data_IF_986762227862
#
_entry.id   IF_986762227862
#
_cell.length_a   1.000
_cell.length_b   1.000
_cell.length_c   1.000
_cell.angle_alpha   90.00
_cell.angle_beta   90.00
_cell.angle_gamma   90.00
#
_symmetry.space_group_name_H-M   'P 1'
#
loop_
_entity.id
_entity.type
_entity.pdbx_description
1 polymer ?
#
# COMPACT_ATOMS: atom_id res chain seq x y z
N UNK A 1 -10.43 -36.32 64.00
CA UNK A 1 -11.82 -35.59 63.36
C UNK A 1 -11.58 -35.17 61.86
N UNK A 2 -12.10 -35.75 60.99
CA UNK A 2 -13.31 -35.79 60.70
C UNK A 2 -13.77 -34.48 59.63
N UNK A 3 -14.06 -34.92 58.32
CA UNK A 3 -14.74 -35.50 57.28
C UNK A 3 -14.23 -35.23 55.89
N UNK A 4 -13.78 -35.76 55.17
CA UNK A 4 -14.95 -36.87 53.81
C UNK A 4 -15.35 -35.92 53.00
N UNK A 5 -14.73 -36.45 51.26
CA UNK A 5 -15.65 -36.78 50.25
C UNK A 5 -16.65 -35.78 49.79
N UNK A 6 -16.52 -35.70 48.49
CA UNK A 6 -17.54 -36.13 47.26
C UNK A 6 -16.88 -35.39 45.89
N UNK A 7 -16.72 -35.99 44.94
CA UNK A 7 -17.82 -37.01 44.16
C UNK A 7 -16.83 -36.95 42.63
N UNK A 8 -16.33 -38.06 41.82
CA UNK A 8 -16.23 -37.80 40.60
C UNK A 8 -17.19 -38.59 39.82
N UNK A 9 -18.15 -38.52 38.87
CA UNK A 9 -18.60 -39.44 38.05
C UNK A 9 -18.03 -39.87 36.76
N UNK A 10 -17.80 -40.76 37.15
CA UNK A 10 -17.82 -41.69 35.37
C UNK A 10 -19.17 -42.23 34.56
N UNK A 11 -18.87 -41.55 32.96
CA UNK A 11 -19.70 -42.91 32.46
C UNK A 11 -19.24 -43.29 31.37
N UNK A 12 -18.76 -44.57 31.44
CA UNK A 12 -18.74 -45.51 30.17
C UNK A 12 -19.03 -45.30 28.76
N UNK A 13 -18.12 -45.66 27.80
CA UNK A 13 -18.77 -45.72 26.60
C UNK A 13 -18.05 -47.32 25.66
N UNK A 14 -18.50 -48.17 25.45
CA UNK A 14 -17.81 -49.68 25.12
C UNK A 14 -18.00 -49.56 23.79
N UNK A 15 -17.41 -50.90 23.39
CA UNK A 15 -17.60 -51.11 21.66
C UNK A 15 -16.89 -51.11 20.40
N UNK A 16 -16.31 -52.08 19.52
CA UNK A 16 -16.06 -52.96 19.27
C UNK A 16 -15.02 -52.99 18.44
N UNK A 17 -14.15 -54.27 18.22
CA UNK A 17 -12.84 -54.40 17.77
C UNK A 17 -13.57 -56.03 16.89
N UNK A 18 -13.64 -55.89 15.51
CA UNK A 18 -13.47 -57.54 14.75
C UNK A 18 -14.09 -57.29 13.00
N UNK A 19 -13.06 -57.97 12.00
CA UNK A 19 -12.96 -58.54 11.20
C UNK A 19 -13.48 -57.66 9.70
N UNK A 20 -13.17 -58.31 8.99
CA UNK A 20 -12.34 -59.69 8.15
C UNK A 20 -11.21 -59.43 6.34
N UNK A 21 -10.12 -59.86 7.08
CA UNK A 21 -9.10 -60.27 5.53
C UNK A 21 -10.23 -61.24 5.16
N UNK A 22 -9.88 -61.32 3.43
CA UNK A 22 -10.52 -62.27 2.22
C UNK A 22 -9.54 -62.27 1.12
N UNK A 23 -8.45 -62.99 1.36
CA UNK A 23 -8.05 -63.13 -0.18
C UNK A 23 -8.32 -65.15 -0.47
N UNK A 24 -8.41 -64.87 -1.66
CA UNK A 24 -7.53 -66.43 -2.85
C UNK A 24 -8.80 -66.46 -3.70
N UNK A 25 -8.13 -66.21 -4.95
CA UNK A 25 -7.25 -66.84 -6.08
C UNK A 25 -8.31 -67.20 -6.96
N UNK A 26 -8.48 -67.03 -8.26
CA UNK A 26 -8.32 -67.79 -9.66
C UNK A 26 -9.28 -68.55 -9.91
N UNK A 27 -9.84 -68.57 -11.00
CA UNK A 27 -10.15 -69.20 -12.69
C UNK A 27 -10.31 -68.64 -13.34
N UNK A 28 -10.14 -68.46 -14.58
CA UNK A 28 -9.97 -67.94 -15.85
C UNK A 28 -11.05 -68.71 -16.85
N UNK A 29 -11.24 -67.79 -18.00
CA UNK A 29 -11.62 -68.11 -19.06
C UNK A 29 -11.52 -66.83 -19.66
N UNK A 30 -10.48 -66.49 -20.80
CA UNK A 30 -10.29 -65.34 -21.75
C UNK A 30 -11.75 -64.77 -22.81
N UNK A 31 -11.61 -63.62 -22.64
CA UNK A 31 -11.29 -63.14 -24.02
C UNK A 31 -10.80 -61.46 -24.39
N UNK A 32 -10.44 -60.48 -25.17
CA UNK A 32 -10.35 -59.65 -25.72
C UNK A 32 -9.70 -58.39 -25.00
N UNK A 33 -8.33 -57.74 -25.13
CA UNK A 33 -7.96 -56.97 -24.29
C UNK A 33 -8.26 -55.88 -25.50
N UNK A 34 -9.16 -54.67 -24.90
CA UNK A 34 -9.60 -53.23 -25.21
C UNK A 34 -8.98 -52.68 -24.06
N UNK A 35 -7.64 -51.47 -25.00
CA UNK A 35 -7.29 -50.54 -24.43
C UNK A 35 -8.45 -49.83 -24.21
N UNK A 36 -8.47 -49.41 -22.51
CA UNK A 36 -9.32 -48.57 -22.23
C UNK A 36 -8.32 -47.37 -21.53
N UNK A 37 -7.91 -46.12 -22.80
CA UNK A 37 -7.17 -45.15 -22.11
C UNK A 37 -8.53 -43.75 -21.75
N UNK A 38 -8.55 -44.20 -20.40
CA UNK A 38 -9.45 -43.12 -19.56
C UNK A 38 -9.05 -41.62 -20.06
N UNK A 39 -9.35 -40.81 -21.17
CA UNK A 39 -9.05 -39.60 -21.02
C UNK A 39 -9.68 -38.78 -19.78
N UNK A 40 -9.75 -38.54 -18.60
CA UNK A 40 -9.92 -37.72 -17.67
C UNK A 40 -10.20 -36.70 -18.67
N UNK A 41 -11.81 -35.89 -19.03
CA UNK A 41 -12.02 -34.29 -18.98
C UNK A 41 -12.09 -33.97 -17.97
N UNK A 42 -10.80 -33.12 -17.68
CA UNK A 42 -10.88 -31.96 -16.42
C UNK A 42 -11.59 -30.92 -17.40
N UNK A 43 -13.22 -30.56 -17.13
CA UNK A 43 -13.90 -29.55 -17.27
C UNK A 43 -12.63 -28.29 -16.12
N UNK A 44 -12.16 -27.80 -17.65
CA UNK A 44 -11.30 -26.08 -17.45
C UNK A 44 -12.50 -25.46 -16.81
N UNK A 45 -12.83 -24.99 -15.44
CA UNK A 45 -12.84 -24.33 -15.10
C UNK A 45 -13.21 -22.95 -15.77
N UNK A 46 -13.98 -22.36 -16.53
CA UNK A 46 -14.15 -20.92 -17.34
C UNK A 46 -13.76 -19.94 -15.91
N UNK A 47 -12.52 -19.61 -16.04
CA UNK A 47 -11.78 -18.27 -15.24
C UNK A 47 -12.61 -17.22 -15.95
N UNK A 48 -13.65 -16.58 -15.57
CA UNK A 48 -13.92 -15.07 -15.74
C UNK A 48 -13.01 -14.37 -15.34
N UNK A 49 -12.29 -13.91 -16.98
CA UNK A 49 -11.74 -13.15 -16.96
C UNK A 49 -12.04 -11.46 -16.55
N UNK A 50 -12.38 -10.88 -15.93
CA UNK A 50 -12.63 -10.03 -15.45
C UNK A 50 -11.48 -8.75 -15.85
N UNK A 51 -12.61 -8.11 -16.94
CA UNK A 51 -11.41 -7.07 -17.56
C UNK A 51 -11.07 -6.18 -16.15
N UNK A 52 -9.28 -6.75 -16.10
CA UNK A 52 -8.86 -6.07 -15.04
C UNK A 52 -8.43 -4.25 -15.76
N UNK A 53 -9.44 -3.45 -14.58
CA UNK A 53 -8.93 -2.21 -15.10
C UNK A 53 -7.93 -1.59 -15.00
N UNK A 54 -7.60 -0.56 -15.29
CA UNK A 54 -5.70 0.24 -14.37
C UNK A 54 -6.20 1.71 -14.34
N UNK A 55 -5.90 2.27 -13.52
CA UNK A 55 -6.12 3.35 -13.49
C UNK A 55 -4.49 4.12 -14.36
N UNK A 56 -4.31 5.03 -14.82
CA UNK A 56 -3.26 5.81 -15.68
C UNK A 56 -2.54 6.58 -14.80
N UNK A 57 -1.32 6.13 -14.19
CA UNK A 57 -0.33 6.82 -13.90
C UNK A 57 1.03 7.16 -14.56
N UNK A 58 1.02 8.68 -14.21
CA UNK A 58 2.39 9.35 -14.93
C UNK A 58 3.33 9.71 -13.64
N UNK A 59 4.37 9.77 -14.36
CA UNK A 59 5.42 10.29 -13.41
C UNK A 59 6.55 10.80 -13.75
N UNK A 60 7.51 12.17 -13.24
CA UNK A 60 8.63 13.11 -14.11
C UNK A 60 9.53 13.10 -13.08
N UNK A 61 10.77 13.05 -13.95
CA UNK A 61 11.98 12.76 -12.36
C UNK A 61 11.79 11.05 -11.54
N UNK A 62 13.20 10.96 -10.92
CA UNK A 62 13.33 9.82 -10.02
C UNK A 62 14.12 10.23 -8.76
N UNK A 63 13.70 9.40 -7.71
CA UNK A 63 14.46 9.51 -6.74
C UNK A 63 16.00 9.03 -6.63
N UNK A 64 15.97 8.23 -7.80
CA UNK A 64 17.67 7.19 -8.00
C UNK A 64 18.55 8.68 -8.82
N UNK A 65 17.90 9.25 -9.17
CA UNK A 65 18.94 10.24 -10.36
C UNK A 65 19.26 11.45 -8.91
N UNK A 66 18.56 11.57 -7.82
CA UNK A 66 18.91 12.81 -6.58
C UNK A 66 19.94 11.99 -5.91
N UNK A 67 19.55 10.34 -5.11
CA UNK A 67 20.02 9.27 -4.07
C UNK A 67 21.80 9.13 -4.58
N UNK A 68 21.78 9.23 -6.11
CA UNK A 68 23.04 8.49 -6.32
C UNK A 68 23.61 9.44 -7.85
N UNK A 69 23.17 10.19 -8.30
CA UNK A 69 23.49 11.11 -8.95
C UNK A 69 23.79 12.79 -8.72
N UNK A 70 22.95 12.72 -7.52
CA UNK A 70 23.35 14.52 -7.01
C UNK A 70 21.82 15.08 -8.17
N UNK A 71 21.57 14.72 -8.98
CA UNK A 71 20.54 15.79 -9.88
C UNK A 71 19.38 16.00 -8.91
N UNK A 72 19.41 17.07 -8.55
CA UNK A 72 17.78 17.47 -8.01
C UNK A 72 17.44 18.27 -8.71
N UNK A 73 17.57 19.01 -10.54
CA UNK A 73 16.97 19.60 -10.99
C UNK A 73 15.52 19.57 -11.32
N UNK A 74 14.75 20.67 -11.46
CA UNK A 74 13.48 20.66 -11.75
C UNK A 74 13.30 19.84 -12.82
N UNK A 75 12.50 18.64 -13.08
CA UNK A 75 11.65 17.93 -14.13
C UNK A 75 10.30 18.53 -13.81
N UNK A 76 9.60 18.96 -13.86
CA UNK A 76 8.17 19.92 -13.91
C UNK A 76 8.22 21.24 -13.48
N UNK A 77 7.49 21.62 -13.91
CA UNK A 77 6.95 23.35 -13.61
C UNK A 77 5.22 23.18 -13.30
N UNK A 78 4.73 23.63 -12.63
CA UNK A 78 3.81 23.63 -11.81
C UNK A 78 3.08 24.93 -13.18
N UNK A 79 3.16 26.24 -13.95
CA UNK A 79 2.88 27.17 -14.76
C UNK A 79 1.76 26.64 -15.36
N UNK A 80 2.52 25.27 -15.98
CA UNK A 80 1.30 24.81 -17.25
C UNK A 80 0.74 23.55 -16.32
N UNK A 81 0.76 23.00 -15.69
CA UNK A 81 0.66 22.03 -14.84
C UNK A 81 -0.73 21.86 -14.65
N UNK A 82 -2.17 21.20 -15.10
CA UNK A 82 -3.56 21.34 -15.03
C UNK A 82 -3.97 20.77 -13.73
N UNK A 83 -4.49 21.40 -12.55
CA UNK A 83 -4.38 21.21 -11.49
C UNK A 83 -6.13 20.82 -11.37
N UNK A 84 -6.64 19.75 -11.95
CA UNK A 84 -8.00 19.54 -11.89
C UNK A 84 -8.26 19.28 -10.80
N UNK A 85 -9.76 18.94 -10.53
CA UNK A 85 -10.33 18.21 -9.11
C UNK A 85 -9.91 16.83 -8.97
N UNK A 86 -9.71 16.04 -10.19
CA UNK A 86 -9.07 14.47 -10.56
C UNK A 86 -7.65 14.53 -10.20
N UNK A 87 -7.66 15.63 -9.91
CA UNK A 87 -5.86 15.09 -10.05
C UNK A 87 -5.75 14.54 -8.10
N UNK A 88 -4.39 13.73 -8.47
CA UNK A 88 -4.25 13.28 -7.16
C UNK A 88 -2.36 13.16 -7.61
N UNK A 89 -1.77 13.68 -6.75
CA UNK A 89 -0.42 13.16 -6.84
C UNK A 89 0.63 13.97 -5.28
N UNK A 90 1.74 13.75 -5.19
CA UNK A 90 2.58 13.52 -4.37
C UNK A 90 4.10 13.48 -4.99
N UNK A 91 5.28 13.78 -4.27
CA UNK A 91 6.59 14.54 -5.13
C UNK A 91 7.44 15.24 -3.94
N UNK A 92 8.68 15.91 -4.50
CA UNK A 92 9.45 17.03 -3.60
C UNK A 92 10.05 17.66 -5.06
N UNK A 93 9.61 19.02 -3.97
CA UNK A 93 10.82 20.25 -4.84
C UNK A 93 11.53 20.03 -5.40
N UNK A 94 11.70 20.85 -6.15
CA UNK A 94 13.28 21.15 -6.86
C UNK A 94 14.08 21.58 -5.50
N UNK A 95 15.17 20.75 -5.87
CA UNK A 95 16.50 20.51 -4.67
C UNK A 95 15.73 20.08 -3.17
N UNK A 96 14.96 19.77 -3.28
CA UNK A 96 14.38 19.11 -2.38
C UNK A 96 14.08 19.64 -1.22
N UNK A 97 13.51 21.04 -0.84
CA UNK A 97 13.62 21.83 -1.25
C UNK A 97 11.42 21.79 -0.58
N UNK A 98 11.49 20.68 0.15
CA UNK A 98 10.00 20.47 0.71
C UNK A 98 9.37 19.28 -0.51
N UNK A 99 7.75 19.05 0.25
CA UNK A 99 6.91 17.72 -0.03
C UNK A 99 5.95 18.55 -0.98
N UNK A 100 5.45 17.61 -2.16
CA UNK A 100 4.12 17.96 -2.69
C UNK A 100 3.16 17.19 -2.53
N UNK A 101 1.87 17.57 -2.05
CA UNK A 101 0.68 16.77 -2.20
C UNK A 101 -0.15 17.79 -2.95
N UNK A 102 -1.15 16.86 -4.18
CA UNK A 102 -2.24 17.61 -4.39
C UNK A 102 -3.17 16.08 -4.18
N UNK A 103 -4.36 16.81 -3.64
CA UNK A 103 -5.79 16.10 -3.23
C UNK A 103 -7.14 16.51 -4.02
N UNK A 104 -7.43 16.23 -4.85
CA UNK A 104 -8.14 16.80 -5.88
C UNK A 104 -8.06 18.14 -6.62
N UNK A 105 -7.03 18.18 -7.03
CA UNK A 105 -6.48 19.23 -7.75
C UNK A 105 -5.77 20.55 -6.70
N UNK A 106 -6.62 20.18 -5.13
CA UNK A 106 -5.76 21.43 -4.02
C UNK A 106 -4.42 20.92 -4.15
N UNK A 107 -3.67 22.01 -3.52
CA UNK A 107 -2.36 21.31 -2.84
C UNK A 107 -2.21 21.86 -1.73
N UNK A 108 -1.97 20.41 -0.88
CA UNK A 108 -1.41 20.59 0.59
C UNK A 108 0.46 20.45 0.56
N UNK A 109 0.63 20.98 -0.24
CA UNK A 109 2.59 20.84 -0.13
C UNK A 109 3.06 22.32 0.60
N UNK A 110 3.86 21.73 1.47
CA UNK A 110 4.95 22.11 2.45
C UNK A 110 6.42 22.27 1.82
N UNK A 111 6.96 23.56 2.67
CA UNK A 111 8.12 23.88 3.28
C UNK A 111 8.67 24.03 4.39
N UNK A 112 9.59 23.52 4.86
CA UNK A 112 10.94 23.84 6.08
C UNK A 112 11.39 25.71 5.54
N UNK A 113 10.86 26.73 6.20
CA UNK A 113 10.79 27.75 6.60
C UNK A 113 11.06 28.29 7.92
N UNK A 114 12.50 28.70 8.66
CA UNK A 114 13.42 28.74 10.31
C UNK A 114 12.61 27.68 10.50
N UNK A 115 12.87 26.37 10.02
CA UNK A 115 12.47 24.99 10.86
C UNK A 115 10.93 24.86 10.81
N UNK A 116 10.21 25.85 10.34
CA UNK A 116 8.75 25.32 10.82
C UNK A 116 8.04 25.16 9.26
N UNK A 117 6.62 24.27 9.47
CA UNK A 117 6.06 23.37 8.54
C UNK A 117 5.30 24.88 7.58
N UNK A 118 5.80 25.47 6.55
CA UNK A 118 4.75 26.12 5.82
C UNK A 118 3.80 25.61 4.27
N UNK A 119 2.63 25.95 4.45
CA UNK A 119 2.19 25.10 3.26
C UNK A 119 2.71 26.22 1.84
N UNK A 120 2.86 25.90 0.53
CA UNK A 120 2.67 26.45 -0.39
C UNK A 120 2.11 26.24 -1.78
N UNK A 121 1.25 27.69 -2.30
CA UNK A 121 0.87 27.69 -3.54
C UNK A 121 2.12 27.03 -4.57
N UNK A 122 1.75 26.18 -5.50
CA UNK A 122 2.58 25.58 -6.34
C UNK A 122 2.36 26.57 -7.89
N UNK A 123 1.79 27.96 -7.84
CA UNK A 123 1.76 28.33 -9.53
C UNK A 123 3.41 28.45 -9.98
N UNK A 124 4.64 29.37 -9.46
CA UNK A 124 5.70 29.61 -9.24
C UNK A 124 6.28 28.07 -8.90
N UNK A 125 6.10 27.08 -8.84
CA UNK A 125 6.62 25.62 -8.11
C UNK A 125 7.30 24.66 -9.32
N UNK A 126 8.38 24.19 -8.61
CA UNK A 126 9.31 23.17 -9.59
C UNK A 126 8.97 21.75 -8.39
N UNK A 127 8.91 20.76 -9.76
CA UNK A 127 9.21 19.44 -9.01
C UNK A 127 10.88 19.01 -9.40
N UNK A 128 11.44 18.49 -8.55
CA UNK A 128 12.18 17.23 -8.26
C UNK A 128 11.92 16.16 -9.27
N UNK A 129 10.76 15.50 -8.09
CA UNK A 129 10.16 14.47 -9.09
C UNK A 129 8.72 14.65 -8.76
N UNK A 130 7.45 13.88 -9.59
CA UNK A 130 6.25 14.02 -9.23
C UNK A 130 6.04 12.61 -9.64
N UNK A 131 5.05 11.93 -9.09
CA UNK A 131 3.77 10.99 -9.25
C UNK A 131 2.59 11.11 -9.06
N UNK A 132 1.99 11.26 -10.11
CA UNK A 132 0.39 11.98 -10.48
C UNK A 132 -0.79 10.56 -11.21
N UNK A 133 -1.78 10.65 -10.60
CA UNK A 133 -3.36 10.02 -11.48
C UNK A 133 -4.36 11.41 -11.70
N UNK A 134 -4.93 10.71 -12.56
CA UNK A 134 -6.35 11.34 -12.57
C UNK A 134 -7.54 10.55 -12.30
N UNK A 135 -7.85 10.60 -11.32
CA UNK A 135 -8.75 9.78 -10.97
C UNK A 135 -10.42 10.33 -10.41
N UNK A 136 -11.47 9.75 -11.39
CA UNK A 136 -12.76 10.22 -11.45
C UNK A 136 -13.55 9.81 -9.96
N UNK A 137 -13.39 8.72 -9.96
CA UNK A 137 -14.00 7.65 -8.81
C UNK A 137 -13.24 7.32 -8.16
N UNK A 138 -13.92 7.14 -6.57
CA UNK A 138 -12.83 6.18 -5.87
C UNK A 138 -13.62 4.92 -5.04
N UNK A 139 -13.83 4.03 -4.54
CA UNK A 139 -14.69 2.63 -4.18
C UNK A 139 -13.64 2.58 -2.89
N UNK A 140 -14.64 2.74 -1.68
CA UNK A 140 -14.16 2.51 -0.24
C UNK A 140 -13.87 1.10 0.23
N UNK A 141 -12.92 0.77 0.76
CA UNK A 141 -12.77 -0.45 1.34
C UNK A 141 -12.26 -0.75 2.90
N UNK A 142 -13.37 -1.14 3.55
CA UNK A 142 -12.91 -0.77 5.46
C UNK A 142 -11.39 -1.89 5.68
N UNK A 143 -10.74 -1.16 6.22
CA UNK A 143 -9.47 -1.85 6.59
C UNK A 143 -9.52 -2.57 8.09
N UNK A 144 -9.46 -3.99 7.79
CA UNK A 144 -9.98 -5.23 9.05
C UNK A 144 -8.63 -4.45 9.94
N UNK A 145 -9.17 -4.32 11.44
CA UNK A 145 -8.71 -4.13 12.82
C UNK A 145 -7.71 -4.72 12.55
N UNK A 146 -7.09 -5.61 12.08
CA UNK A 146 -5.70 -7.17 12.29
C UNK A 146 -4.73 -5.93 11.43
N UNK A 147 -5.04 -5.11 10.77
CA UNK A 147 -4.58 -4.01 9.56
C UNK A 147 -3.24 -3.03 10.32
N UNK A 148 -3.07 -3.04 11.47
CA UNK A 148 -2.09 -1.93 12.16
C UNK A 148 -0.65 -1.14 12.08
N UNK A 149 0.17 -1.79 11.21
CA UNK A 149 1.32 -1.14 10.93
C UNK A 149 1.58 -0.99 9.32
N UNK A 150 2.36 -0.09 8.91
CA UNK A 150 2.91 0.12 7.35
C UNK A 150 3.17 -1.05 6.58
N UNK A 151 3.57 -2.35 6.87
CA UNK A 151 3.66 -3.10 6.07
C UNK A 151 2.55 -4.17 6.19
N UNK A 152 1.51 -4.30 7.26
CA UNK A 152 0.34 -4.89 6.75
C UNK A 152 -0.56 -3.77 5.75
N UNK A 153 -0.27 -2.43 6.04
CA UNK A 153 -1.01 -1.61 4.83
C UNK A 153 -0.73 -2.05 3.64
N UNK A 154 0.91 -2.09 3.48
CA UNK A 154 1.24 -2.42 2.65
C UNK A 154 0.30 -3.52 1.74
N UNK A 155 0.47 -4.57 2.61
CA UNK A 155 -0.27 -6.11 2.15
C UNK A 155 -1.14 -5.92 1.68
N UNK A 156 -2.24 -5.37 2.80
CA UNK A 156 -3.53 -5.63 2.58
C UNK A 156 -3.91 -4.11 1.55
N UNK A 157 -3.29 -3.21 0.97
CA UNK A 157 -3.62 -2.19 -0.13
C UNK A 157 -3.54 -3.17 -1.34
N UNK A 158 -2.23 -4.00 -1.14
CA UNK A 158 -1.91 -4.93 -2.52
C UNK A 158 -2.94 -5.83 -2.66
N UNK A 159 -3.35 -6.60 -2.01
CA UNK A 159 -4.11 -7.93 -1.77
C UNK A 159 -5.59 -7.44 -2.19
N UNK A 160 -6.03 -6.17 -1.64
CA UNK A 160 -7.32 -5.60 -2.21
C UNK A 160 -7.19 -5.00 -3.49
N UNK A 161 -6.32 -4.23 -3.96
CA UNK A 161 -6.25 -3.78 -5.16
C UNK A 161 -6.38 -5.14 -6.53
N UNK A 162 -5.77 -5.95 -6.62
CA UNK A 162 -5.90 -7.31 -7.43
C UNK A 162 -7.24 -7.90 -6.98
N UNK A 163 -8.09 -7.64 -5.66
CA UNK A 163 -9.23 -8.17 -5.49
C UNK A 163 -10.53 -7.78 -6.08
N UNK A 164 -9.98 -6.52 -6.28
CA UNK A 164 -10.75 -5.10 -6.64
C UNK A 164 -10.54 -4.71 -8.33
N UNK A 165 -9.87 -5.77 -9.34
CA UNK A 165 -8.92 -6.03 -10.57
C UNK A 165 -8.28 -5.10 -11.40
N UNK A 166 -7.39 -4.18 -10.13
CA UNK A 166 -6.62 -4.00 -10.49
C UNK A 166 -5.44 -4.42 -10.88
N UNK A 167 -4.18 -4.03 -11.70
CA UNK A 167 -3.39 -5.16 -12.05
C UNK A 167 -1.52 -4.49 -11.39
N UNK A 168 -1.70 -5.29 -9.92
CA UNK A 168 -0.33 -5.00 -9.46
C UNK A 168 0.88 -4.71 -9.95
N UNK A 169 1.15 -5.16 -11.65
CA UNK A 169 2.23 -5.09 -11.97
C UNK A 169 2.45 -3.70 -12.43
N UNK A 170 1.60 -3.04 -12.31
CA UNK A 170 1.20 -1.34 -12.87
C UNK A 170 1.22 -0.51 -11.50
N UNK A 171 1.83 0.83 -11.61
CA UNK A 171 1.41 1.96 -10.32
C UNK A 171 0.24 2.00 -10.30
N UNK A 172 -0.52 2.17 -9.35
CA UNK A 172 -1.99 2.63 -9.09
C UNK A 172 -1.54 3.71 -7.86
N UNK A 173 -2.53 4.51 -7.85
CA UNK A 173 -2.78 5.52 -6.72
C UNK A 173 -3.70 4.63 -5.71
N UNK A 174 -3.91 5.16 -4.49
CA UNK A 174 -4.36 5.16 -3.44
C UNK A 174 -4.81 5.94 -2.24
N UNK A 175 -5.84 6.30 -1.85
CA UNK A 175 -5.95 6.76 -0.67
C UNK A 175 -6.28 6.00 0.41
N UNK A 176 -6.14 6.38 2.05
CA UNK A 176 -6.49 6.20 2.95
C UNK A 176 -6.87 7.59 4.12
N UNK A 177 -8.44 6.66 4.14
CA UNK A 177 -8.80 8.09 5.43
C UNK A 177 -9.15 7.60 6.59
N UNK A 178 -8.84 7.88 7.92
CA UNK A 178 -8.88 7.49 9.35
C UNK A 178 -8.28 8.18 10.36
N UNK A 179 -8.38 7.87 11.66
CA UNK A 179 -7.51 8.03 12.40
C UNK A 179 -6.29 7.46 12.59
N UNK A 180 -4.94 7.77 12.66
CA UNK A 180 -3.78 7.20 12.62
C UNK A 180 -3.56 7.09 14.19
N UNK A 181 -3.25 6.20 14.83
CA UNK A 181 -2.77 5.76 16.25
C UNK A 181 -1.29 7.01 16.36
N UNK A 182 -0.43 6.44 15.66
CA UNK A 182 0.76 7.10 15.33
C UNK A 182 1.11 7.52 13.69
N UNK A 183 1.91 8.33 13.82
CA UNK A 183 2.42 8.75 12.52
C UNK A 183 3.33 9.64 12.49
N UNK A 184 4.75 8.89 12.05
CA UNK A 184 5.97 9.81 11.61
C UNK A 184 5.98 10.19 10.38
N UNK A 185 6.58 11.59 10.35
CA UNK A 185 6.44 12.26 9.48
C UNK A 185 7.67 13.38 9.03
N UNK A 186 7.99 13.58 7.89
CA UNK A 186 9.00 15.02 7.90
C UNK A 186 8.77 15.54 6.65
N UNK A 187 9.06 16.91 5.96
CA UNK A 187 9.38 17.43 4.95
C UNK A 187 10.63 18.02 5.18
N UNK A 188 11.03 17.60 3.86
CA UNK A 188 12.57 17.26 3.70
C UNK A 188 12.91 18.75 3.29
N UNK A 189 14.19 19.49 3.72
CA UNK A 189 15.15 20.18 3.47
C UNK A 189 16.26 19.95 3.34
N UNK A 190 16.87 19.93 2.15
CA UNK A 190 18.46 19.68 1.90
C UNK A 190 19.02 20.66 1.74
N UNK A 191 20.65 20.53 2.80
CA UNK A 191 21.07 21.32 2.52
C UNK A 191 21.97 21.22 1.13
N UNK A 192 22.20 22.49 0.46
CA UNK A 192 22.72 23.06 -1.32
C UNK A 192 23.81 22.55 -1.24
N UNK A 193 24.43 22.20 -0.31
CA UNK A 193 26.16 21.82 -0.57
C UNK A 193 26.71 20.49 -0.22
N UNK A 194 25.30 19.94 0.46
CA UNK A 194 25.50 18.38 0.95
C UNK A 194 25.50 17.63 -0.42
N UNK A 195 26.06 16.80 -0.60
CA UNK A 195 26.21 15.65 -1.73
C UNK A 195 26.12 14.46 -1.53
N UNK A 196 26.24 14.24 -0.02
CA UNK A 196 25.95 12.98 0.28
C UNK A 196 24.78 12.40 1.14
N UNK A 197 24.13 11.93 0.22
CA UNK A 197 22.67 11.40 0.62
C UNK A 197 22.71 9.73 1.00
N UNK A 198 22.30 10.71 2.33
CA UNK A 198 22.11 8.97 2.78
C UNK A 198 20.43 9.14 3.31
N UNK A 199 19.80 7.96 3.52
CA UNK A 199 18.35 7.86 4.10
C UNK A 199 17.68 8.69 5.19
N UNK A 200 18.82 8.96 6.42
CA UNK A 200 18.19 8.91 7.73
C UNK A 200 18.90 10.74 7.44
N UNK A 201 19.62 11.02 7.19
CA UNK A 201 19.68 12.63 6.01
C UNK A 201 18.50 13.00 5.44
N UNK A 202 17.83 12.34 4.69
CA UNK A 202 16.54 12.68 3.87
C UNK A 202 15.36 12.83 4.87
N UNK A 203 15.55 12.28 5.63
CA UNK A 203 14.65 12.42 7.08
C UNK A 203 14.20 13.18 7.63
N UNK A 204 15.84 13.35 8.25
CA UNK A 204 16.14 14.51 9.09
C UNK A 204 16.64 15.71 8.98
N UNK A 205 16.67 16.03 7.74
CA UNK A 205 17.04 17.61 7.59
C UNK A 205 16.44 18.48 7.25
N UNK A 206 15.01 18.67 7.53
CA UNK A 206 14.03 19.46 7.63
C UNK A 206 12.77 19.08 8.83
N UNK A 207 11.75 19.82 8.87
CA UNK A 207 10.42 19.69 10.10
C UNK A 207 10.32 17.89 10.16
N UNK A 208 10.14 17.51 11.26
CA UNK A 208 9.92 15.89 11.37
C UNK A 208 9.68 15.37 12.91
N UNK A 209 8.63 14.88 12.58
CA UNK A 209 8.16 14.30 13.97
C UNK A 209 7.09 13.20 13.65
N UNK A 210 6.07 13.19 15.40
CA UNK A 210 5.66 11.84 15.14
C UNK A 210 4.25 12.67 15.82
N UNK A 211 3.28 12.42 14.99
CA UNK A 211 1.46 12.73 15.02
C UNK A 211 1.05 11.62 16.07
N UNK A 212 0.05 11.78 16.94
CA UNK A 212 -0.84 11.00 17.43
C UNK A 212 -2.43 10.61 18.16
N UNK A 213 -2.85 10.27 17.61
CA UNK A 213 -4.45 9.81 17.57
C UNK A 213 -5.19 11.25 16.47
N UNK A 214 -4.31 11.41 15.64
CA UNK A 214 -4.67 12.78 14.66
C UNK A 214 -5.67 12.02 13.65
N UNK A 215 -6.76 12.41 13.14
CA UNK A 215 -7.63 12.41 11.78
C UNK A 215 -6.48 12.71 10.60
N UNK A 216 -6.17 11.55 9.80
CA UNK A 216 -5.54 12.34 8.97
C UNK A 216 -6.23 11.49 7.13
N UNK A 217 -5.83 12.37 6.21
CA UNK A 217 -6.31 11.81 4.73
C UNK A 217 -4.86 11.69 4.07
N UNK A 218 -4.41 10.49 3.86
CA UNK A 218 -3.58 9.89 3.02
C UNK A 218 -3.40 9.93 1.75
N UNK A 219 -2.17 10.45 0.32
CA UNK A 219 -2.24 9.53 -0.62
C UNK A 219 -1.12 8.96 -0.92
N UNK A 220 -1.60 7.77 -1.25
CA UNK A 220 -0.41 6.54 -2.22
C UNK A 220 -0.40 6.34 -3.20
N UNK A 221 0.92 6.15 -3.60
CA UNK A 221 1.08 5.29 -4.57
C UNK A 221 2.05 3.88 -4.85
N UNK A 222 1.01 3.25 -4.90
CA UNK A 222 1.80 1.56 -4.72
C UNK A 222 2.69 1.22 -6.37
N UNK A 223 3.67 0.62 -6.06
CA UNK A 223 4.96 -0.22 -7.57
C UNK A 223 5.70 -0.60 -6.86
N UNK A 224 5.48 -2.31 -7.26
CA UNK A 224 6.54 -3.07 -7.11
C UNK A 224 7.80 -3.01 -8.54
N UNK A 225 7.52 -2.08 -9.44
CA UNK A 225 8.61 -2.01 -9.81
C UNK A 225 9.23 -0.99 -10.27
N UNK A 226 8.58 0.23 -9.34
CA UNK A 226 9.38 1.70 -9.54
C UNK A 226 9.88 2.37 -8.27
N UNK A 227 10.78 1.08 -7.14
CA UNK A 227 11.76 1.48 -6.53
C UNK A 227 12.69 2.13 -6.96
N UNK A 228 12.99 3.44 -5.90
CA UNK A 228 14.03 4.32 -6.67
C UNK A 228 13.94 5.22 -7.21
N UNK A 229 12.52 5.04 -7.78
CA UNK A 229 11.67 6.37 -8.94
C UNK A 229 10.97 7.33 -8.45
N UNK A 230 9.46 6.80 -7.48
CA UNK A 230 8.67 7.37 -6.66
C UNK A 230 8.50 6.46 -5.45
N UNK A 231 8.91 5.24 -5.36
CA UNK A 231 8.93 4.50 -4.25
C UNK A 231 10.17 4.56 -3.23
N UNK A 232 10.32 4.30 -2.18
CA UNK A 232 11.46 4.02 -0.96
C UNK A 232 12.21 2.65 -1.76
N UNK A 233 13.18 2.45 -1.53
CA UNK A 233 13.87 1.11 -1.57
C UNK A 233 13.45 0.19 -1.13
N UNK A 234 12.95 0.13 -0.05
CA UNK A 234 12.39 -1.18 0.76
C UNK A 234 10.59 -1.02 1.25
N UNK A 235 10.22 -0.25 0.06
CA UNK A 235 8.39 -0.56 0.34
C UNK A 235 7.76 -0.16 -0.71
N UNK A 236 7.07 -0.63 -1.12
CA UNK A 236 6.15 -0.41 -2.91
C UNK A 236 5.01 0.28 -2.45
N UNK A 237 5.19 1.35 -1.26
CA UNK A 237 4.02 2.57 -1.10
C UNK A 237 5.30 4.05 -1.20
N UNK A 238 4.64 4.76 -1.63
CA UNK A 238 5.15 6.47 -1.03
C UNK A 238 3.78 7.21 -0.89
N UNK A 239 4.20 7.43 0.55
CA UNK A 239 2.56 8.16 0.97
C UNK A 239 2.95 9.56 1.64
N UNK A 240 1.79 10.20 0.98
CA UNK A 240 2.22 11.90 1.98
C UNK A 240 0.41 11.85 2.58
N UNK A 241 0.82 12.67 3.98
CA UNK A 241 -0.76 13.19 4.39
C UNK A 241 -0.72 14.58 4.60
N UNK A 242 -2.18 14.87 4.93
CA UNK A 242 -2.86 15.67 5.52
C UNK A 242 -3.58 15.89 6.48
N UNK A 243 -3.38 16.53 7.76
CA UNK A 243 -3.91 16.08 8.75
C UNK A 243 -5.34 16.64 9.06
N UNK A 244 -6.52 16.54 9.55
CA UNK A 244 -7.52 17.65 9.87
C UNK A 244 -6.92 18.74 11.21
N UNK A 245 -7.29 20.54 11.41
CA UNK A 245 -6.74 21.21 12.30
C UNK A 245 -6.28 20.78 13.95
N UNK A 246 -5.04 21.02 13.97
CA UNK A 246 -4.34 21.84 13.37
C UNK A 246 -3.15 21.13 11.99
N UNK A 247 -3.35 21.64 11.06
CA UNK A 247 -2.96 21.66 9.47
C UNK A 247 -1.56 20.95 9.68
N UNK A 248 -1.31 19.90 9.24
CA UNK A 248 0.30 19.46 9.12
C UNK A 248 0.21 18.49 7.73
N UNK A 249 1.44 18.75 6.75
CA UNK A 249 1.26 17.81 5.73
C UNK A 249 2.86 17.38 5.14
N UNK A 250 3.13 16.68 4.90
CA UNK A 250 4.02 15.89 4.73
C UNK A 250 4.39 14.56 4.18
N UNK A 251 5.88 13.79 4.16
CA UNK A 251 6.14 12.84 4.07
C UNK A 251 5.80 11.98 5.22
N UNK A 252 5.27 10.55 4.76
CA UNK A 252 4.56 9.65 5.96
C UNK A 252 6.00 8.59 5.50
N UNK A 253 6.37 8.51 6.92
CA UNK A 253 7.79 7.71 6.85
C UNK A 253 6.88 6.42 7.37
N UNK A 254 6.42 6.27 8.63
CA UNK A 254 5.74 4.89 9.46
C UNK A 254 4.60 5.48 10.04
N UNK A 255 3.30 4.39 9.93
CA UNK A 255 2.26 4.80 10.13
C UNK A 255 1.73 3.60 11.09
N UNK A 256 0.91 3.60 12.63
CA UNK A 256 0.56 3.09 13.01
C UNK A 256 -1.40 3.17 12.55
N UNK A 257 -2.61 2.34 12.36
CA UNK A 257 -3.87 2.71 12.08
C UNK A 257 -4.40 2.54 13.38
N UNK A 258 -5.58 3.40 13.45
CA UNK A 258 -7.10 2.90 14.52
C UNK A 258 -7.94 2.07 13.51
N UNK A 259 -8.47 1.35 14.55
CA UNK A 259 -9.82 0.71 13.92
C UNK A 259 -10.63 1.39 13.00
N UNK A 260 -11.44 1.10 12.28
CA UNK A 260 -12.10 2.18 11.00
C UNK A 260 -11.80 2.84 10.16
N UNK A 261 -10.69 2.44 9.86
CA UNK A 261 -9.72 3.11 8.72
C UNK A 261 -10.53 2.33 7.04
N UNK A 262 -10.17 3.57 6.17
CA UNK A 262 -11.00 3.07 4.78
C UNK A 262 -10.32 3.33 3.96
N UNK A 263 -9.54 2.32 3.38
CA UNK A 263 -8.76 2.32 2.31
C UNK A 263 -9.49 2.69 0.97
N UNK A 264 -8.89 3.83 -0.09
CA UNK A 264 -9.83 3.72 -1.23
C UNK A 264 -8.69 3.82 -2.52
N UNK A 265 -9.68 2.66 -3.05
CA UNK A 265 -8.93 2.51 -4.58
C UNK A 265 -9.46 3.51 -5.94
N UNK A 266 -8.87 3.48 -6.65
CA UNK A 266 -9.55 3.98 -8.13
C UNK A 266 -10.60 3.09 -8.71
N UNK A 267 -11.85 3.56 -9.14
CA UNK A 267 -13.03 2.89 -9.79
C UNK A 267 -13.38 3.65 -11.20
N UNK A 268 -13.92 2.78 -12.25
CA UNK A 268 -14.53 2.78 -13.05
C UNK A 268 -15.54 3.88 -13.44
#
# INVERSE_FOLDING_TARGET
MSSHRHKKHLLNLRYVTLFLLFIFVWAGCGSEEKDLEQHTEIQSGERYAFSQWQPNVTYEGALRNIMRENNLSAHLHFEDFPLRSTIYALGAFEDLKGEILILRGESYSTRAVADEVRFIDLENESAAFMVWAEVEKWQGFEVPDSVLSFTELENFTALQANNFGIDQTKPFPFGLTGTVAELSWHVIDWPEDDTVHTHEKHMVTGPHGVLTGIPAEILGFYSDSHHGIFTHHSSNMHLHFVSQPPLYSGHVDDLTLSPGSTLWLPAE
#
